data_IF_776899732159
#
_entry.id   IF_776899732159
#
_cell.length_a   1.000
_cell.length_b   1.000
_cell.length_c   1.000
_cell.angle_alpha   90.00
_cell.angle_beta   90.00
_cell.angle_gamma   90.00
#
_symmetry.space_group_name_H-M   'P 1'
#
loop_
_entity.id
_entity.type
_entity.pdbx_description
1 polymer ?
#
# COMPACT_ATOMS: atom_id res chain seq x y z
N UNK A 1 3.62 4.29 29.26
CA UNK A 1 4.34 4.04 27.42
C UNK A 1 3.65 4.27 26.94
N UNK A 2 3.65 5.35 26.18
CA UNK A 2 2.86 5.10 24.27
C UNK A 2 2.72 3.88 23.66
N UNK A 3 1.57 3.40 23.09
CA UNK A 3 1.55 2.03 22.22
C UNK A 3 2.40 2.62 21.20
N UNK A 4 3.03 2.35 20.65
CA UNK A 4 3.94 2.02 19.35
C UNK A 4 3.05 1.70 18.24
N UNK A 5 2.55 2.31 17.14
CA UNK A 5 1.98 2.40 15.93
C UNK A 5 2.80 2.09 14.92
N UNK A 6 2.10 0.88 13.94
CA UNK A 6 3.09 0.47 13.07
C UNK A 6 2.02 0.35 11.74
N UNK A 7 1.92 1.30 10.74
CA UNK A 7 1.81 0.59 9.47
C UNK A 7 2.29 -0.55 8.66
N UNK A 8 1.30 -1.76 8.48
CA UNK A 8 1.78 -2.45 7.21
C UNK A 8 1.07 -2.39 5.86
N UNK A 9 2.32 -2.56 4.81
CA UNK A 9 1.80 -2.35 3.46
C UNK A 9 2.01 -3.26 2.74
N UNK A 10 0.93 -4.20 1.74
CA UNK A 10 1.30 -5.19 0.89
C UNK A 10 0.38 -4.28 -0.23
N UNK A 11 0.96 -4.98 -1.46
CA UNK A 11 0.66 -5.37 -2.95
C UNK A 11 0.66 -6.75 -3.43
N UNK A 12 -0.47 -7.66 -3.70
CA UNK A 12 0.20 -8.98 -4.02
C UNK A 12 0.58 -8.84 -5.39
N UNK A 13 1.10 -10.15 -5.82
CA UNK A 13 1.27 -10.39 -7.59
C UNK A 13 -0.09 -10.64 -8.20
N UNK A 14 -1.00 -10.74 -7.48
CA UNK A 14 -2.64 -10.55 -8.25
C UNK A 14 -3.29 -9.02 -8.93
N UNK A 15 -1.88 -8.21 -8.24
CA UNK A 15 -2.14 -6.39 -8.65
C UNK A 15 -3.96 -5.74 -8.50
N UNK A 16 -4.50 -6.36 -7.85
CA UNK A 16 -5.80 -6.48 -7.29
C UNK A 16 -5.74 -4.58 -6.53
N UNK A 17 -5.22 -4.64 -6.09
CA UNK A 17 -4.54 -3.33 -4.91
C UNK A 17 -3.71 -3.22 -3.80
N UNK A 18 -4.00 -1.96 -2.91
CA UNK A 18 -2.94 -2.14 -1.52
C UNK A 18 -3.77 -2.51 -0.40
N UNK A 19 -3.15 -3.46 0.29
CA UNK A 19 -3.60 -3.75 1.35
C UNK A 19 -2.98 -3.05 2.23
N UNK A 20 -4.25 -2.35 3.30
CA UNK A 20 -3.65 -1.37 4.56
C UNK A 20 -3.29 -1.78 5.65
N UNK A 21 -2.79 -2.02 7.01
CA UNK A 21 -2.79 -2.12 8.38
C UNK A 21 -2.33 -1.63 9.32
N UNK A 22 -3.28 -0.89 10.00
CA UNK A 22 -2.49 -0.13 11.38
C UNK A 22 -2.42 -1.14 12.65
N UNK A 23 -1.58 -1.43 13.28
CA UNK A 23 -1.38 -2.62 13.94
C UNK A 23 -0.37 -2.12 15.51
N UNK A 24 -0.79 -2.07 16.88
CA UNK A 24 0.19 -2.51 17.95
C UNK A 24 0.69 -3.05 18.35
N UNK A 25 1.91 -3.55 19.39
CA UNK A 25 1.97 -4.66 19.91
C UNK A 25 1.94 -4.57 21.16
N UNK A 26 1.17 -5.46 21.68
CA UNK A 26 1.34 -5.30 23.18
C UNK A 26 2.68 -5.42 24.27
N UNK A 27 2.64 -5.37 25.35
CA UNK A 27 3.52 -6.29 26.23
C UNK A 27 4.23 -7.46 26.61
N UNK A 28 3.35 -8.05 25.73
CA UNK A 28 3.74 -9.44 24.86
C UNK A 28 4.61 -9.62 23.40
N UNK A 29 4.42 -8.60 22.97
CA UNK A 29 5.19 -8.29 21.69
C UNK A 29 4.16 -8.95 20.65
N UNK A 30 2.61 -9.24 21.31
CA UNK A 30 1.26 -9.78 20.38
C UNK A 30 0.70 -8.60 19.35
N UNK A 31 0.55 -8.95 18.31
CA UNK A 31 0.10 -7.88 17.39
C UNK A 31 -1.53 -7.68 17.86
N UNK A 32 -1.90 -6.56 17.51
CA UNK A 32 -3.48 -6.15 18.00
C UNK A 32 -3.91 -5.23 16.63
N UNK A 33 -4.20 -5.96 15.74
CA UNK A 33 -5.20 -5.21 14.63
C UNK A 33 -6.45 -4.14 15.20
N UNK A 34 -5.60 -2.67 14.53
CA UNK A 34 -6.78 -1.43 14.53
C UNK A 34 -7.32 -0.78 13.79
N UNK A 35 -6.64 -0.83 12.77
CA UNK A 35 -7.55 -0.76 11.60
C UNK A 35 -6.97 -1.35 10.31
N UNK A 36 -8.05 -1.65 8.98
CA UNK A 36 -7.09 -1.89 7.91
C UNK A 36 -8.19 -1.20 6.82
N UNK A 37 -8.01 -0.84 5.50
CA UNK A 37 -7.94 -0.49 4.12
C UNK A 37 -7.81 -1.01 2.83
N UNK A 38 -8.27 -0.77 2.29
CA UNK A 38 -7.71 -1.08 1.24
C UNK A 38 -8.41 -0.21 -0.16
N UNK A 39 -7.49 -0.16 -0.97
CA UNK A 39 -7.26 1.15 -2.25
C UNK A 39 -6.93 -0.10 -3.37
N UNK A 40 -8.13 0.09 -4.46
CA UNK A 40 -8.08 -1.03 -5.62
C UNK A 40 -7.34 -0.51 -6.93
N UNK A 41 -6.45 -0.78 -7.41
CA UNK A 41 -5.98 -0.66 -8.62
C UNK A 41 -6.60 -0.52 -9.33
N UNK A 42 -6.44 1.04 -10.32
CA UNK A 42 -7.58 1.09 -11.66
C UNK A 42 -7.13 0.09 -12.37
N UNK A 43 -8.12 -0.04 -13.51
CA UNK A 43 -7.68 -1.37 -14.54
C UNK A 43 -6.88 -0.86 -15.44
N UNK A 44 -6.19 0.25 -15.71
CA UNK A 44 -5.66 0.58 -16.69
C UNK A 44 -4.25 0.30 -15.93
N UNK A 45 -3.71 1.11 -14.89
CA UNK A 45 -2.74 1.01 -13.62
C UNK A 45 -2.20 -0.96 -13.74
N UNK A 46 -3.29 -1.68 -13.49
CA UNK A 46 -3.45 -2.78 -13.57
C UNK A 46 -2.36 -3.53 -15.14
N UNK A 47 -3.01 -2.71 -15.79
CA UNK A 47 -2.87 -3.05 -17.38
C UNK A 47 -1.27 -2.80 -17.80
N UNK A 48 -1.16 -1.71 -16.82
CA UNK A 48 0.61 -1.29 -17.20
C UNK A 48 1.23 -2.01 -16.79
N UNK A 49 1.11 -2.50 -15.40
CA UNK A 49 2.62 -3.37 -14.46
C UNK A 49 2.15 -5.21 -15.12
N UNK A 50 1.14 -4.99 -15.46
CA UNK A 50 1.18 -6.52 -15.95
C UNK A 50 1.71 -6.66 -17.36
N UNK A 51 1.77 -5.56 -18.30
CA UNK A 51 3.00 -5.31 -19.26
C UNK A 51 4.31 -5.12 -19.42
N UNK A 52 4.61 -4.87 -18.25
CA UNK A 52 6.12 -4.71 -17.54
C UNK A 52 6.46 -6.48 -17.74
N UNK A 53 5.38 -7.35 -17.58
CA UNK A 53 6.16 -8.93 -17.32
C UNK A 53 6.40 -9.75 -18.10
N UNK A 54 6.58 -8.39 -19.72
CA UNK A 54 6.89 -9.07 -20.94
C UNK A 54 8.09 -7.91 -21.26
N UNK A 55 8.69 -8.45 -21.98
CA UNK A 55 9.81 -7.07 -22.85
C UNK A 55 8.67 -6.52 -23.26
N UNK A 56 8.82 -5.20 -23.58
CA UNK A 56 8.21 -3.85 -23.56
C UNK A 56 9.21 -2.85 -24.01
N UNK A 57 8.75 -1.78 -25.05
CA UNK A 57 8.95 -0.74 -25.80
C UNK A 57 9.84 0.05 -24.43
N UNK A 58 10.61 0.59 -24.07
CA UNK A 58 10.86 1.12 -23.16
C UNK A 58 10.54 0.88 -21.47
N UNK A 59 10.45 0.15 -21.31
CA UNK A 59 10.35 -0.55 -20.00
C UNK A 59 10.80 -0.59 -18.75
N UNK A 60 12.02 0.72 -18.55
CA UNK A 60 12.82 1.31 -17.55
C UNK A 60 12.36 2.52 -17.00
N UNK A 61 11.96 3.30 -18.11
CA UNK A 61 11.75 4.63 -18.06
C UNK A 61 10.20 3.93 -17.56
N UNK A 62 9.43 3.56 -18.19
CA UNK A 62 7.63 2.96 -17.78
C UNK A 62 7.65 2.61 -16.16
N UNK A 63 8.71 1.48 -15.71
CA UNK A 63 9.08 0.88 -14.61
C UNK A 63 9.09 2.10 -13.44
N UNK A 64 10.12 3.00 -13.82
CA UNK A 64 10.70 4.18 -12.87
C UNK A 64 8.90 5.06 -12.73
N UNK A 65 8.33 5.76 -13.73
CA UNK A 65 7.22 6.22 -14.14
C UNK A 65 5.81 5.50 -12.97
N UNK A 66 5.49 4.35 -13.43
CA UNK A 66 4.94 3.34 -12.38
C UNK A 66 5.35 3.31 -11.16
N UNK A 67 6.50 3.36 -10.76
CA UNK A 67 7.05 3.42 -9.28
C UNK A 67 6.44 4.34 -8.32
N UNK A 68 6.76 5.55 -9.44
CA UNK A 68 6.42 6.76 -8.72
C UNK A 68 4.95 6.78 -8.62
N UNK A 69 3.48 6.41 -9.67
CA UNK A 69 2.40 6.41 -9.26
C UNK A 69 1.77 5.60 -7.85
N UNK A 70 2.79 3.92 -8.05
CA UNK A 70 2.67 3.23 -6.48
C UNK A 70 3.00 4.12 -5.43
N UNK A 71 3.90 4.51 -5.32
CA UNK A 71 4.40 5.17 -4.08
C UNK A 71 3.61 6.38 -3.58
N UNK A 72 3.04 6.98 -4.88
CA UNK A 72 1.91 8.20 -4.19
C UNK A 72 0.49 7.38 -3.90
N UNK A 73 0.41 6.10 -4.73
CA UNK A 73 -0.83 5.61 -4.09
C UNK A 73 -1.18 4.84 -2.49
N UNK A 74 0.47 4.27 -2.17
CA UNK A 74 0.59 3.77 -0.71
C UNK A 74 0.22 5.07 -0.09
N UNK A 75 0.97 6.30 -0.20
CA UNK A 75 1.40 7.15 0.48
C UNK A 75 -0.90 7.36 1.10
N UNK A 76 -1.41 7.84 -0.57
CA UNK A 76 -2.43 7.79 -0.44
C UNK A 76 -3.72 6.97 0.93
N UNK A 77 -3.32 5.80 0.51
CA UNK A 77 -4.11 4.57 1.13
C UNK A 77 -3.73 4.74 2.86
N UNK A 78 -2.36 4.84 3.24
CA UNK A 78 -1.86 5.45 4.59
C UNK A 78 -2.66 6.14 5.16
N UNK A 79 -2.75 7.64 4.65
CA UNK A 79 -3.87 8.74 4.57
C UNK A 79 -4.97 8.28 5.30
N UNK A 80 -5.64 7.66 4.14
CA UNK A 80 -6.78 6.82 4.01
C UNK A 80 -7.26 6.07 5.30
N UNK A 81 -6.13 5.45 5.87
CA UNK A 81 -6.41 4.39 6.54
C UNK A 81 -6.30 5.06 8.55
N UNK A 82 -5.24 6.55 8.11
CA UNK A 82 -5.32 7.06 9.31
C UNK A 82 -6.39 8.00 9.36
N UNK A 83 -6.91 8.71 8.67
CA UNK A 83 -8.05 9.61 8.73
C UNK A 83 -9.27 8.63 9.30
N UNK A 84 -9.65 7.65 8.85
CA UNK A 84 -10.25 6.43 8.94
C UNK A 84 -10.48 6.13 10.64
N UNK A 85 -9.01 5.25 11.11
CA UNK A 85 -8.83 5.68 12.06
C UNK A 85 -8.80 6.34 13.50
N UNK A 86 -8.81 7.64 12.81
CA UNK A 86 -8.91 9.48 13.72
C UNK A 86 -7.86 9.40 14.55
N UNK A 87 -6.66 8.85 13.99
CA UNK A 87 -4.96 9.09 13.99
C UNK A 87 -4.60 10.41 13.28
N UNK A 88 -3.65 11.40 14.17
CA UNK A 88 -2.96 12.57 13.25
C UNK A 88 -1.63 11.63 12.45
N UNK A 89 -1.18 12.17 11.61
CA UNK A 89 0.00 11.60 11.26
C UNK A 89 1.43 12.01 11.63
#
# INVERSE_FOLDING_TARGET
>A
MASQLFIGLMSGTSLDGIDVALVTFNHLQQPQLLKTHFVAYSADLRTQILALQHPTDNELEKTALIGNTLAHLYATAVNELLSAAKIDA
#
